data_IF_241701649663
#
_entry.id   IF_241701649663
#
_cell.length_a   1.000
_cell.length_b   1.000
_cell.length_c   1.000
_cell.angle_alpha   90.00
_cell.angle_beta   90.00
_cell.angle_gamma   90.00
#
_symmetry.space_group_name_H-M   'P 1'
#
loop_
_entity.id
_entity.type
_entity.pdbx_description
1 polymer ?
#
# COMPACT_ATOMS: atom_id res chain seq x y z
N UNK A 1 11.85 2.51 19.17
CA UNK A 1 10.95 3.27 18.47
C UNK A 1 12.00 4.54 17.84
N UNK A 2 13.18 5.44 18.55
CA UNK A 2 13.77 6.31 17.87
C UNK A 2 14.54 5.99 17.15
N UNK A 3 14.81 4.99 16.58
CA UNK A 3 16.14 4.45 15.81
C UNK A 3 14.86 4.32 14.09
N UNK A 4 14.10 4.41 14.43
CA UNK A 4 13.00 4.30 12.86
C UNK A 4 12.74 5.72 12.26
N UNK A 5 12.64 6.89 12.86
CA UNK A 5 13.01 8.32 12.77
C UNK A 5 13.85 8.58 12.24
N UNK A 6 15.06 7.81 11.78
CA UNK A 6 16.14 8.02 11.13
C UNK A 6 16.10 7.75 10.16
N UNK A 7 15.65 6.87 9.35
CA UNK A 7 15.12 5.89 8.46
C UNK A 7 13.98 6.02 7.91
N UNK A 8 12.91 6.43 8.19
CA UNK A 8 11.42 7.05 8.09
C UNK A 8 11.07 8.28 8.51
N UNK A 9 9.90 9.04 8.10
CA UNK A 9 9.46 10.29 9.01
C UNK A 9 8.65 9.56 10.18
N UNK A 10 8.37 10.52 10.98
CA UNK A 10 7.76 9.99 12.64
C UNK A 10 6.41 9.74 12.22
N UNK A 11 5.42 10.15 11.04
CA UNK A 11 4.41 9.18 10.98
C UNK A 11 4.49 7.86 10.90
N UNK A 12 5.37 7.56 9.65
CA UNK A 12 5.53 6.32 9.16
C UNK A 12 6.00 5.58 10.12
N UNK A 13 6.83 5.56 10.94
CA UNK A 13 7.82 5.14 12.14
C UNK A 13 6.63 4.97 13.42
N UNK A 14 5.88 5.52 13.88
CA UNK A 14 4.67 5.06 14.78
C UNK A 14 3.57 4.45 14.07
N UNK A 15 3.36 4.06 12.65
CA UNK A 15 2.52 3.27 11.79
C UNK A 15 3.63 1.60 12.43
N UNK A 16 4.47 2.14 11.69
CA UNK A 16 5.45 0.73 11.73
C UNK A 16 5.64 0.22 12.99
N UNK A 17 5.62 0.96 14.43
CA UNK A 17 5.58 0.43 15.42
C UNK A 17 4.69 -0.03 16.24
N UNK A 18 3.66 0.43 16.00
CA UNK A 18 1.61 0.23 16.18
C UNK A 18 1.74 -1.44 15.44
N UNK A 19 2.06 -1.65 13.64
CA UNK A 19 1.91 -2.53 13.49
C UNK A 19 3.01 -3.60 13.90
N UNK A 20 3.69 -3.27 14.46
CA UNK A 20 4.74 -4.49 15.45
C UNK A 20 4.21 -5.17 16.26
N UNK A 21 3.49 -4.12 17.35
CA UNK A 21 3.02 -4.39 18.69
C UNK A 21 1.62 -5.09 18.78
N UNK A 22 0.69 -4.83 17.53
CA UNK A 22 -0.73 -5.15 17.36
C UNK A 22 -0.52 -6.19 16.68
N UNK A 23 0.55 -6.78 15.58
CA UNK A 23 -0.21 -7.61 15.08
C UNK A 23 -0.44 -7.71 13.78
N UNK A 24 -0.97 -5.88 13.27
CA UNK A 24 -1.69 -5.92 11.97
C UNK A 24 -0.75 -5.39 10.95
N UNK A 25 -1.48 -6.12 9.68
CA UNK A 25 -0.68 -5.26 8.66
C UNK A 25 -0.48 -4.04 8.29
N UNK A 26 0.12 -3.85 7.99
CA UNK A 26 0.78 -1.98 7.59
C UNK A 26 0.76 -1.84 6.21
N UNK A 27 -0.37 -0.51 5.59
CA UNK A 27 -0.18 0.12 4.42
C UNK A 27 0.92 1.39 4.67
N UNK A 28 1.95 0.85 3.91
CA UNK A 28 2.91 1.84 3.08
C UNK A 28 3.05 2.24 1.83
N UNK A 29 3.14 3.32 1.09
CA UNK A 29 3.15 3.55 -0.01
C UNK A 29 4.80 3.95 -0.23
N UNK A 30 5.28 5.00 0.67
CA UNK A 30 7.05 5.32 0.31
C UNK A 30 7.87 3.77 0.05
N UNK A 31 8.88 4.03 -0.70
CA UNK A 31 9.89 3.24 -0.31
C UNK A 31 10.65 2.66 0.64
N UNK A 32 11.03 3.88 1.37
CA UNK A 32 11.76 3.53 2.19
C UNK A 32 11.11 2.73 3.55
N UNK A 33 9.78 3.36 3.85
CA UNK A 33 8.92 2.52 4.80
C UNK A 33 8.67 1.42 4.46
N UNK A 34 8.47 1.18 2.88
CA UNK A 34 8.17 -0.43 2.56
C UNK A 34 9.21 -1.20 3.18
N UNK A 35 10.69 -0.71 2.89
CA UNK A 35 12.11 -1.53 3.51
C UNK A 35 11.79 -1.60 4.63
N UNK A 36 12.06 -0.84 5.52
CA UNK A 36 12.09 -0.70 6.61
C UNK A 36 10.83 -2.12 7.10
N UNK A 37 9.75 -1.95 7.09
CA UNK A 37 8.45 -2.76 7.49
C UNK A 37 9.39 -4.33 7.38
N UNK A 38 8.98 -4.43 5.47
CA UNK A 38 9.63 -5.85 5.20
C UNK A 38 11.32 -6.48 6.32
N UNK A 39 12.08 -5.24 6.06
CA UNK A 39 13.14 -6.01 7.59
C UNK A 39 12.51 -6.15 8.63
N UNK A 40 11.49 -5.75 8.99
CA UNK A 40 11.39 -6.01 10.76
C UNK A 40 10.51 -7.60 10.80
N UNK A 41 9.88 -7.86 9.68
CA UNK A 41 8.86 -8.92 8.96
C UNK A 41 7.70 -8.30 9.26
N UNK A 42 7.33 -7.12 8.95
CA UNK A 42 5.77 -6.74 8.70
C UNK A 42 5.26 -7.27 7.09
N UNK A 43 4.09 -7.77 7.77
CA UNK A 43 3.23 -8.00 6.11
C UNK A 43 2.72 -6.64 6.09
N UNK A 44 3.47 -5.97 4.72
CA UNK A 44 3.21 -4.90 3.92
C UNK A 44 1.60 -4.91 3.26
N UNK A 45 1.14 -4.28 2.73
CA UNK A 45 0.21 -3.51 2.18
C UNK A 45 0.61 -2.14 0.90
N UNK A 46 0.05 -1.84 -0.27
CA UNK A 46 -0.02 -0.66 -0.54
C UNK A 46 -1.12 -0.25 -1.14
N UNK A 47 -1.45 1.17 -1.75
CA UNK A 47 -2.76 1.58 -1.97
C UNK A 47 -4.07 0.60 -3.13
N UNK A 48 -2.93 0.51 -4.14
CA UNK A 48 -3.19 -0.47 -4.53
C UNK A 48 -4.17 -2.02 -5.09
N UNK A 49 -3.08 -2.21 -4.26
CA UNK A 49 -3.14 -4.18 -3.49
C UNK A 49 -4.39 -4.03 -2.40
N UNK A 50 -4.74 -2.78 -1.69
CA UNK A 50 -5.99 -2.24 -1.20
C UNK A 50 -7.16 -2.11 -1.95
N UNK A 51 -7.12 -1.68 -3.26
CA UNK A 51 -8.19 -1.87 -4.12
C UNK A 51 -8.46 -3.29 -4.77
N UNK A 52 -7.54 -4.10 -4.92
CA UNK A 52 -7.59 -5.38 -5.42
C UNK A 52 -8.51 -6.10 -4.22
N UNK A 53 -8.32 -6.06 -2.93
CA UNK A 53 -8.67 -6.88 -1.43
C UNK A 53 -9.84 -6.38 -1.89
N UNK A 54 -10.52 -5.19 -1.81
CA UNK A 54 -11.65 -3.73 -1.86
C UNK A 54 -12.89 -4.65 -2.95
N UNK A 55 -12.41 -4.82 -4.11
CA UNK A 55 -13.16 -5.50 -5.13
C UNK A 55 -13.50 -7.43 -4.85
N UNK A 56 -12.14 -8.24 -4.26
CA UNK A 56 -12.83 -9.27 -3.78
C UNK A 56 -13.81 -9.35 -3.22
N UNK A 57 -14.25 -8.67 -2.06
CA UNK A 57 -14.78 -8.16 -1.20
C UNK A 57 -16.16 -7.53 -1.49
N UNK A 58 -16.36 -7.23 -2.89
CA UNK A 58 -17.61 -6.42 -3.45
C UNK A 58 -18.04 -5.42 -2.92
N UNK A 59 -16.75 -4.63 -2.11
CA UNK A 59 -16.76 -3.15 -1.33
C UNK A 59 -16.96 -2.39 -2.37
N UNK A 60 -15.93 -2.37 -3.63
CA UNK A 60 -15.88 -1.34 -5.16
C UNK A 60 -16.15 -2.37 -5.91
N UNK A 61 -16.51 -1.65 -6.77
CA UNK A 61 -17.33 -2.30 -8.18
C UNK A 61 -16.01 -2.37 -9.53
N UNK A 62 -15.33 -1.34 -9.24
CA UNK A 62 -14.02 -1.37 -10.31
C UNK A 62 -12.72 -0.44 -9.93
N UNK A 63 -11.50 -1.59 -9.44
CA UNK A 63 -10.39 -1.17 -9.57
C UNK A 63 -9.65 -0.49 -10.29
N UNK A 64 -10.39 -0.26 -11.34
CA UNK A 64 -9.96 0.69 -12.82
C UNK A 64 -10.29 1.91 -12.09
N UNK A 65 -11.63 2.41 -11.73
CA UNK A 65 -12.39 3.73 -11.64
C UNK A 65 -11.04 4.04 -10.47
N UNK A 66 -10.85 3.33 -9.42
CA UNK A 66 -10.15 4.12 -8.47
C UNK A 66 -9.00 4.27 -8.38
N UNK A 67 -8.13 3.53 -9.34
CA UNK A 67 -6.80 3.93 -10.10
C UNK A 67 -6.76 5.16 -11.24
N UNK A 68 -8.28 5.21 -11.31
CA UNK A 68 -8.37 6.65 -12.79
C UNK A 68 -7.94 7.68 -11.35
N UNK A 69 -9.07 7.65 -10.39
CA UNK A 69 -9.13 8.59 -9.48
C UNK A 69 -8.15 9.11 -8.82
N UNK A 70 -6.60 8.31 -8.47
CA UNK A 70 -5.50 8.43 -7.63
C UNK A 70 -4.78 8.90 -9.03
N UNK A 71 -4.90 8.76 -10.15
CA UNK A 71 -3.93 9.55 -11.37
C UNK A 71 -4.32 11.08 -11.27
N UNK A 72 -5.53 11.18 -11.30
CA UNK A 72 -6.24 12.36 -11.56
C UNK A 72 -6.21 13.31 -10.03
N UNK A 73 -5.63 12.91 -9.08
CA UNK A 73 -5.41 13.88 -7.86
C UNK A 73 -3.52 13.75 -7.63
N UNK A 74 -3.19 13.27 -8.84
CA UNK A 74 -1.45 13.22 -9.00
C UNK A 74 -0.90 12.18 -8.53
N UNK A 75 -1.46 11.13 -8.01
CA UNK A 75 -0.95 9.78 -7.22
C UNK A 75 0.02 9.30 -8.08
N UNK A 76 1.38 8.89 -7.68
CA UNK A 76 2.22 8.31 -8.85
C UNK A 76 2.33 6.75 -8.79
N UNK A 77 1.89 6.09 -9.77
CA UNK A 77 1.77 4.53 -9.93
C UNK A 77 2.58 3.93 -11.10
N UNK A 78 3.03 2.90 -10.95
CA UNK A 78 3.95 2.42 -12.41
C UNK A 78 2.55 2.43 -13.62
N UNK A 79 3.18 1.81 -14.71
CA UNK A 79 2.05 1.79 -15.83
C UNK A 79 2.17 0.75 -16.17
N UNK A 80 3.29 -0.47 -15.81
CA UNK A 80 3.07 -1.90 -15.79
C UNK A 80 2.39 -2.73 -14.60
N UNK A 81 2.52 -1.89 -12.96
CA UNK A 81 2.00 -2.29 -12.14
C UNK A 81 0.37 -2.45 -12.28
N UNK A 82 0.03 -1.00 -13.03
CA UNK A 82 -1.46 -0.85 -13.42
C UNK A 82 -1.88 -1.94 -14.26
N UNK A 83 -0.98 -2.25 -15.23
CA UNK A 83 -2.03 -3.06 -16.10
C UNK A 83 -1.69 -4.88 -15.52
N UNK A 84 -0.54 -5.42 -14.87
CA UNK A 84 -0.78 -6.41 -14.00
C UNK A 84 -2.07 -6.31 -13.30
N UNK A 85 -2.61 -4.90 -12.63
CA UNK A 85 -3.43 -5.26 -11.22
C UNK A 85 -5.04 -5.59 -12.45
N UNK A 86 -4.92 -4.93 -13.36
CA UNK A 86 -6.17 -4.83 -13.66
C UNK A 86 -6.58 -5.96 -14.48
N UNK A 87 -5.39 -7.13 -14.98
CA UNK A 87 -5.02 -8.14 -15.92
C UNK A 87 -6.22 -8.97 -14.77
N UNK A 88 -4.90 -9.00 -13.91
CA UNK A 88 -5.16 -9.77 -12.15
C UNK A 88 -6.97 -9.82 -11.61
N UNK A 89 -7.82 -8.78 -12.21
CA UNK A 89 -9.12 -8.45 -11.53
C UNK A 89 -10.36 -8.50 -12.78
N UNK A 90 -9.68 -8.94 -13.97
CA UNK A 90 -10.42 -9.18 -15.42
C UNK A 90 -11.21 -7.55 -15.95
N UNK A 91 -10.29 -6.40 -15.76
CA UNK A 91 -10.80 -5.40 -15.99
C UNK A 91 -9.82 -4.45 -17.35
N UNK A 92 -9.19 -5.94 -18.00
CA UNK A 92 -8.74 -5.64 -19.23
C UNK A 92 -8.32 -7.08 -19.91
#
# INVERSE_FOLDING_TARGET
MKALMLVVDDGEAEAIALALHSGARILIDERRGRNTARKLGLEIRGTIGLFVEAKKKSIIKSVKECIDGLLEVGYYVDGELIEEVLRKVDEI
#
